data_IF_744100235605
#
_entry.id   IF_744100235605
#
_cell.length_a   1.000
_cell.length_b   1.000
_cell.length_c   1.000
_cell.angle_alpha   90.00
_cell.angle_beta   90.00
_cell.angle_gamma   90.00
#
_symmetry.space_group_name_H-M   'P 1'
#
loop_
_entity.id
_entity.type
_entity.pdbx_description
1 polymer ?
#
# COMPACT_ATOMS: atom_id res chain seq x y z
N UNK A 1 34.40 -54.12 -31.68
CA UNK A 1 32.67 -53.11 -31.36
C UNK A 1 33.08 -51.97 -30.37
N UNK A 2 33.23 -51.21 -31.23
CA UNK A 2 33.36 -50.03 -30.74
C UNK A 2 31.60 -49.16 -30.33
N UNK A 3 31.55 -48.87 -28.93
CA UNK A 3 30.49 -48.21 -28.84
C UNK A 3 30.55 -47.14 -29.32
N UNK A 4 29.89 -46.28 -30.27
CA UNK A 4 29.60 -44.85 -30.64
C UNK A 4 28.48 -44.56 -29.69
N UNK A 5 28.95 -44.03 -28.48
CA UNK A 5 28.40 -43.25 -27.69
C UNK A 5 28.11 -41.99 -28.04
N UNK A 6 27.31 -41.93 -29.17
CA UNK A 6 26.56 -40.43 -29.75
C UNK A 6 26.59 -40.00 -27.80
N UNK A 7 27.82 -38.89 -27.78
CA UNK A 7 27.41 -37.77 -26.84
C UNK A 7 26.12 -37.05 -27.94
N UNK A 8 25.24 -37.47 -27.15
CA UNK A 8 23.81 -36.28 -27.70
C UNK A 8 24.36 -34.92 -27.91
N UNK A 9 24.51 -34.24 -29.01
CA UNK A 9 24.63 -32.63 -29.61
C UNK A 9 24.14 -31.88 -28.82
N UNK A 10 22.72 -32.62 -27.71
CA UNK A 10 21.99 -31.82 -26.69
C UNK A 10 23.08 -30.73 -25.71
N UNK A 11 22.82 -29.52 -25.99
CA UNK A 11 22.94 -28.44 -25.16
C UNK A 11 22.74 -28.90 -23.53
N UNK A 12 23.62 -28.64 -22.75
CA UNK A 12 23.71 -28.77 -21.59
C UNK A 12 22.98 -27.71 -20.71
N UNK A 13 22.14 -28.24 -19.44
CA UNK A 13 21.34 -27.57 -18.76
C UNK A 13 22.28 -26.31 -18.73
N UNK A 14 23.42 -26.36 -18.47
CA UNK A 14 24.29 -24.97 -17.75
C UNK A 14 24.04 -23.85 -19.27
N UNK A 15 24.30 -24.55 -20.87
CA UNK A 15 24.31 -23.88 -21.96
C UNK A 15 22.58 -23.25 -22.01
N UNK A 16 21.95 -24.25 -21.74
CA UNK A 16 20.19 -23.77 -21.64
C UNK A 16 19.89 -22.56 -20.94
N UNK A 17 20.40 -22.37 -19.72
CA UNK A 17 19.94 -21.18 -18.80
C UNK A 17 20.83 -20.57 -19.33
N UNK A 18 22.21 -20.03 -19.61
CA UNK A 18 23.14 -18.96 -20.58
C UNK A 18 22.34 -18.63 -21.62
N UNK A 19 21.97 -19.21 -22.69
CA UNK A 19 20.90 -18.86 -23.90
C UNK A 19 19.76 -18.29 -23.49
N UNK A 20 19.37 -19.17 -22.84
CA UNK A 20 17.90 -18.28 -22.11
C UNK A 20 18.06 -16.71 -21.06
N UNK A 21 19.25 -16.87 -20.26
CA UNK A 21 19.59 -15.63 -19.66
C UNK A 21 20.08 -14.81 -20.51
N UNK A 22 20.58 -15.00 -21.80
CA UNK A 22 21.10 -14.02 -23.25
C UNK A 22 19.77 -13.65 -23.49
N UNK A 23 18.54 -14.49 -23.84
CA UNK A 23 17.70 -14.32 -24.95
C UNK A 23 16.25 -13.02 -23.41
N UNK A 24 16.58 -13.50 -22.48
CA UNK A 24 16.03 -12.53 -21.24
C UNK A 24 16.17 -11.58 -21.17
N UNK A 25 17.95 -11.39 -21.07
CA UNK A 25 18.66 -9.63 -21.36
C UNK A 25 18.58 -9.57 -22.73
N UNK A 26 18.63 -9.68 -23.65
CA UNK A 26 18.12 -9.33 -25.53
C UNK A 26 16.49 -8.88 -25.26
N UNK A 27 15.64 -9.66 -24.40
CA UNK A 27 14.64 -9.31 -24.07
C UNK A 27 13.74 -7.73 -23.45
N UNK A 28 15.14 -7.57 -22.67
CA UNK A 28 14.73 -6.23 -22.34
C UNK A 28 14.72 -5.40 -23.24
N UNK A 29 15.42 -5.45 -24.26
CA UNK A 29 14.74 -4.85 -25.61
C UNK A 29 13.94 -4.62 -25.89
N UNK A 30 13.49 -6.07 -26.47
CA UNK A 30 12.56 -6.29 -26.99
C UNK A 30 10.90 -6.42 -26.77
N UNK A 31 9.90 -5.50 -27.22
CA UNK A 31 8.70 -6.04 -26.76
C UNK A 31 8.30 -7.38 -27.05
N UNK A 32 8.77 -8.17 -27.00
CA UNK A 32 8.52 -10.02 -26.99
C UNK A 32 7.85 -9.99 -26.15
N UNK A 33 6.75 -10.79 -26.65
CA UNK A 33 5.91 -11.12 -26.00
C UNK A 33 6.67 -12.32 -24.81
N UNK A 34 6.21 -12.54 -23.75
CA UNK A 34 6.29 -14.22 -22.93
C UNK A 34 6.61 -15.36 -23.34
N UNK A 35 5.23 -15.27 -24.25
CA UNK A 35 5.10 -16.42 -24.70
C UNK A 35 6.36 -16.90 -25.73
N UNK A 36 7.13 -16.25 -26.45
CA UNK A 36 8.07 -16.47 -27.53
C UNK A 36 9.27 -16.95 -26.42
N UNK A 37 9.52 -16.37 -25.66
CA UNK A 37 10.16 -17.32 -24.56
C UNK A 37 10.04 -18.50 -24.12
N UNK A 38 8.72 -18.47 -23.76
CA UNK A 38 8.21 -20.02 -23.15
C UNK A 38 8.58 -20.94 -24.09
N UNK A 39 8.15 -20.74 -25.63
CA UNK A 39 8.23 -21.61 -26.84
C UNK A 39 9.75 -22.16 -27.83
N UNK A 40 10.61 -21.17 -27.17
CA UNK A 40 11.67 -21.67 -27.11
C UNK A 40 12.72 -22.59 -25.87
N UNK A 41 11.93 -21.88 -24.34
CA UNK A 41 13.19 -22.59 -23.55
C UNK A 41 11.67 -22.94 -22.37
N UNK A 42 11.44 -24.52 -22.84
CA UNK A 42 10.09 -24.97 -22.14
C UNK A 42 10.34 -24.97 -20.52
N UNK A 43 11.59 -25.10 -19.94
CA UNK A 43 11.50 -24.76 -18.66
C UNK A 43 11.52 -23.34 -17.90
N UNK A 44 11.33 -22.39 -18.89
CA UNK A 44 10.34 -21.28 -17.93
C UNK A 44 9.07 -21.13 -18.25
N UNK A 45 8.24 -22.29 -19.10
CA UNK A 45 6.98 -22.61 -18.82
C UNK A 45 6.22 -22.16 -17.32
N UNK A 46 7.35 -23.01 -16.30
CA UNK A 46 6.65 -23.23 -15.38
C UNK A 46 6.71 -21.38 -14.71
N UNK A 47 8.11 -20.87 -15.21
CA UNK A 47 8.10 -19.77 -14.23
C UNK A 47 6.92 -18.37 -14.61
N UNK A 48 7.25 -18.43 -15.98
CA UNK A 48 5.91 -17.72 -16.89
C UNK A 48 4.46 -17.73 -16.03
N UNK A 49 4.12 -18.99 -16.08
CA UNK A 49 2.83 -19.29 -15.74
C UNK A 49 2.51 -18.65 -14.23
N UNK A 50 3.72 -19.14 -13.39
CA UNK A 50 3.55 -18.50 -12.17
C UNK A 50 3.85 -16.59 -12.12
N UNK A 51 4.60 -16.44 -12.66
CA UNK A 51 4.38 -14.91 -13.24
C UNK A 51 3.44 -14.35 -13.38
N UNK A 52 2.38 -14.87 -14.53
CA UNK A 52 1.14 -14.43 -14.78
C UNK A 52 -0.09 -14.58 -13.31
N UNK A 53 -0.09 -15.88 -13.29
CA UNK A 53 -0.94 -15.92 -11.60
C UNK A 53 -0.64 -15.14 -10.88
N UNK A 54 0.75 -14.61 -10.60
CA UNK A 54 1.02 -13.66 -9.48
C UNK A 54 0.99 -11.91 -9.86
N UNK A 55 0.90 -11.60 -11.45
CA UNK A 55 0.37 -10.71 -11.84
C UNK A 55 -0.96 -10.59 -12.20
N UNK A 56 -1.99 -11.81 -12.34
CA UNK A 56 -3.20 -11.55 -12.17
C UNK A 56 -3.39 -11.06 -10.80
N UNK A 57 -3.14 -12.05 -9.39
CA UNK A 57 -3.15 -11.86 -8.47
C UNK A 57 -3.12 -10.32 -7.84
N UNK A 58 -1.45 -9.70 -8.32
CA UNK A 58 -1.24 -8.78 -7.70
C UNK A 58 -2.48 -7.47 -8.12
N UNK A 59 -2.78 -7.73 -9.75
CA UNK A 59 -4.10 -6.62 -10.10
C UNK A 59 -5.24 -6.29 -9.40
N UNK A 60 -5.57 -7.70 -9.30
CA UNK A 60 -6.82 -7.95 -8.83
C UNK A 60 -6.92 -7.46 -7.34
N UNK A 61 -5.66 -7.58 -6.45
CA UNK A 61 -5.62 -6.83 -5.01
C UNK A 61 -5.60 -5.64 -5.23
N UNK A 62 -4.81 -5.11 -5.94
CA UNK A 62 -4.73 -3.39 -6.11
C UNK A 62 -6.41 -2.80 -6.81
N UNK A 63 -6.79 -3.36 -7.48
CA UNK A 63 -7.93 -3.05 -7.57
C UNK A 63 -8.90 -3.07 -6.69
N UNK A 64 -9.34 -4.18 -6.30
CA UNK A 64 -9.86 -4.01 -4.74
C UNK A 64 -9.71 -3.16 -3.57
N UNK A 65 -8.29 -2.86 -3.50
CA UNK A 65 -7.71 -1.82 -2.84
C UNK A 65 -8.03 -0.62 -3.41
N UNK A 66 -7.82 -0.17 -4.48
CA UNK A 66 -8.66 1.10 -4.81
C UNK A 66 -10.24 1.54 -5.09
N UNK A 67 -10.49 0.27 -5.51
CA UNK A 67 -12.26 0.26 -4.91
C UNK A 67 -12.92 0.66 -3.73
N UNK A 68 -12.20 0.38 -2.59
CA UNK A 68 -12.71 0.36 -0.84
C UNK A 68 -12.18 1.81 -0.74
N UNK A 69 -10.75 2.02 -1.50
CA UNK A 69 -10.41 3.61 -1.02
C UNK A 69 -11.35 4.42 -1.83
N UNK A 70 -11.77 4.47 -2.76
CA UNK A 70 -13.14 5.27 -3.54
C UNK A 70 -14.47 5.05 -2.87
N UNK A 71 -14.86 4.13 -2.46
CA UNK A 71 -16.01 3.51 -1.75
C UNK A 71 -15.65 4.31 0.15
N UNK A 72 -14.82 4.54 0.31
CA UNK A 72 -14.66 4.92 2.02
C UNK A 72 -14.91 6.87 1.53
N UNK A 73 -13.75 6.91 0.66
CA UNK A 73 -14.07 8.63 -0.54
C UNK A 73 -15.86 8.85 -0.08
N UNK A 74 -16.13 8.07 -1.00
CA UNK A 74 -17.56 8.45 -0.78
C UNK A 74 -18.65 8.27 0.20
N UNK A 75 -18.40 7.49 1.61
CA UNK A 75 -18.99 7.69 2.66
C UNK A 75 -18.68 8.64 3.37
N UNK A 76 -17.40 9.09 3.27
CA UNK A 76 -16.87 10.37 3.95
C UNK A 76 -17.53 11.90 3.11
N UNK A 77 -17.40 11.63 2.44
CA UNK A 77 -18.09 12.49 1.62
C UNK A 77 -19.66 12.77 1.73
N UNK A 78 -20.15 11.97 1.78
CA UNK A 78 -21.93 11.95 2.18
C UNK A 78 -21.98 12.36 3.39
N UNK A 79 -21.08 11.66 4.88
CA UNK A 79 -21.31 12.08 6.34
C UNK A 79 -20.81 13.53 6.16
N UNK A 80 -19.90 14.29 5.66
CA UNK A 80 -19.64 15.67 5.86
C UNK A 80 -20.82 16.28 4.86
N UNK A 81 -21.20 15.94 4.63
CA UNK A 81 -22.68 16.99 3.99
C UNK A 81 -24.29 16.77 4.14
N UNK A 82 -24.05 15.62 5.24
CA UNK A 82 -24.90 15.28 6.01
C UNK A 82 -24.84 16.17 7.50
N UNK A 83 -23.83 16.49 7.70
CA UNK A 83 -23.07 17.27 8.83
C UNK A 83 -23.55 18.95 8.60
N UNK A 84 -23.66 19.18 7.28
CA UNK A 84 -23.97 20.91 6.98
C UNK A 84 -25.12 21.54 7.65
N UNK A 85 -25.65 22.04 8.68
CA UNK A 85 -26.80 22.59 8.56
C UNK A 85 -27.38 23.38 7.48
N UNK A 86 -29.05 22.02 6.95
CA UNK A 86 -29.48 23.08 6.25
C UNK A 86 -30.09 24.35 6.36
N UNK A 87 -29.54 25.22 5.66
CA UNK A 87 -30.33 26.88 6.51
C UNK A 87 -31.33 26.85 5.55
N UNK A 88 -32.74 26.25 6.38
CA UNK A 88 -33.91 26.12 6.21
C UNK A 88 -34.81 26.21 7.21
N UNK A 89 -35.38 27.45 7.77
CA UNK A 89 -36.09 27.69 8.86
C UNK A 89 -36.47 27.06 10.13
N UNK A 90 -35.57 27.86 10.79
CA UNK A 90 -36.31 28.20 11.95
C UNK A 90 -35.90 29.46 12.92
N UNK A 91 -36.67 30.62 13.18
CA UNK A 91 -36.44 32.10 13.36
C UNK A 91 -36.14 31.66 15.27
N UNK A 92 -35.45 33.12 15.68
CA UNK A 92 -35.34 33.75 16.68
C UNK A 92 -35.99 32.98 17.60
N UNK A 93 -34.53 32.45 18.14
CA UNK A 93 -34.89 32.40 19.62
C UNK A 93 -33.42 32.45 20.17
N UNK A 94 -32.70 33.70 20.53
CA UNK A 94 -31.43 33.71 21.07
C UNK A 94 -31.78 33.65 22.71
N UNK A 95 -31.13 32.35 23.04
CA UNK A 95 -30.33 32.13 24.47
C UNK A 95 -28.59 32.00 24.28
N UNK A 96 -27.47 32.56 24.89
CA UNK A 96 -26.67 32.65 24.82
C UNK A 96 -26.02 31.59 26.07
N UNK A 97 -24.92 31.29 26.24
CA UNK A 97 -24.39 30.23 27.13
C UNK A 97 -24.88 29.05 26.98
N UNK A 98 -23.71 27.96 26.43
CA UNK A 98 -23.29 27.37 27.09
C UNK A 98 -22.16 26.80 26.10
N UNK A 99 -20.59 26.69 26.25
CA UNK A 99 -19.08 26.33 25.37
C UNK A 99 -19.42 24.94 25.32
N UNK A 100 -19.82 24.86 23.96
CA UNK A 100 -19.79 23.56 23.68
C UNK A 100 -18.32 23.36 22.91
N UNK A 101 -17.91 23.02 23.86
CA UNK A 101 -15.96 22.63 23.12
C UNK A 101 -15.90 21.54 23.21
N UNK A 102 -15.68 21.24 21.37
CA UNK A 102 -16.10 19.90 20.88
C UNK A 102 -16.42 19.66 19.76
N UNK A 103 -16.30 20.77 18.60
CA UNK A 103 -16.68 20.11 17.28
C UNK A 103 -15.14 19.71 16.28
N UNK A 104 -15.12 18.79 16.64
CA UNK A 104 -14.09 17.57 15.64
C UNK A 104 -14.42 18.24 14.31
N UNK A 105 -13.26 18.78 14.00
CA UNK A 105 -12.92 19.26 13.02
C UNK A 105 -13.21 18.22 11.46
N UNK A 106 -14.20 18.29 10.75
CA UNK A 106 -14.40 17.32 9.91
C UNK A 106 -13.16 17.47 8.98
N UNK A 107 -12.62 18.10 8.93
CA UNK A 107 -11.09 17.91 8.19
C UNK A 107 -10.12 16.87 8.29
N UNK A 108 -9.90 16.26 9.98
CA UNK A 108 -8.92 15.50 9.88
C UNK A 108 -9.05 14.20 9.37
N UNK A 109 -10.68 13.47 9.14
CA UNK A 109 -11.20 11.88 8.60
C UNK A 109 -11.26 12.35 7.42
N UNK A 110 -11.26 13.26 6.68
CA UNK A 110 -11.50 13.27 4.77
C UNK A 110 -9.87 12.95 4.53
N UNK A 111 -9.18 14.36 5.31
CA UNK A 111 -7.57 14.37 5.10
C UNK A 111 -7.41 12.98 5.37
N UNK A 112 -7.28 12.54 6.44
CA UNK A 112 -6.74 10.87 6.34
C UNK A 112 -7.19 9.74 5.47
N UNK A 113 -8.68 9.76 5.16
CA UNK A 113 -8.63 9.08 3.87
C UNK A 113 -8.32 9.80 2.48
N UNK A 114 -8.02 11.36 1.93
CA UNK A 114 -7.07 11.04 0.78
C UNK A 114 -6.07 10.79 1.35
N UNK A 115 -5.23 10.98 2.06
CA UNK A 115 -3.46 10.32 2.45
C UNK A 115 -4.12 8.88 1.95
N UNK A 116 -4.62 7.91 2.53
CA UNK A 116 -4.68 6.65 2.53
C UNK A 116 -5.07 6.28 0.55
N UNK A 117 -5.74 7.11 0.27
CA UNK A 117 -6.14 6.95 -1.35
C UNK A 117 -4.98 7.39 -2.08
N UNK A 118 -3.96 8.05 -1.54
CA UNK A 118 -2.81 8.63 -1.83
C UNK A 118 -2.11 7.65 -2.13
N UNK A 119 -1.97 6.84 -0.72
CA UNK A 119 -1.26 5.50 -0.88
C UNK A 119 -1.09 4.54 -1.74
N UNK A 120 -2.41 4.35 -1.89
CA UNK A 120 -3.10 3.26 -2.45
C UNK A 120 -2.59 3.77 -3.94
N UNK A 121 -3.32 4.55 -4.32
CA UNK A 121 -2.53 5.02 -5.89
C UNK A 121 -0.79 5.09 -6.00
N UNK A 122 -0.21 5.11 -5.16
CA UNK A 122 1.37 4.94 -5.19
C UNK A 122 1.68 3.21 -5.35
N UNK A 123 0.80 2.73 -4.33
CA UNK A 123 1.00 1.18 -4.74
C UNK A 123 0.82 0.90 -6.26
N UNK A 124 -0.46 1.61 -6.71
CA UNK A 124 -0.94 0.76 -7.86
C UNK A 124 0.35 1.19 -8.68
N UNK A 125 0.83 2.61 -8.72
CA UNK A 125 2.15 3.15 -9.62
C UNK A 125 3.76 2.32 -9.53
N UNK A 126 3.51 1.81 -8.36
CA UNK A 126 4.63 0.90 -7.82
C UNK A 126 4.63 -0.08 -8.78
N UNK A 127 3.63 -0.85 -8.86
CA UNK A 127 3.36 -2.34 -8.81
C UNK A 127 2.72 -2.96 -10.37
N UNK A 128 2.71 -1.36 -10.92
CA UNK A 128 2.53 -1.16 -12.52
C UNK A 128 3.60 -0.91 -13.45
N UNK A 129 5.20 -0.33 -12.48
CA UNK A 129 6.36 -0.56 -13.00
C UNK A 129 7.09 -1.36 -12.81
N UNK A 130 7.11 -1.97 -11.57
CA UNK A 130 7.82 -3.53 -10.77
C UNK A 130 6.90 -3.94 -9.96
N UNK A 131 7.41 -5.96 -10.83
CA UNK A 131 6.57 -6.41 -10.02
C UNK A 131 7.17 -6.80 -9.06
N UNK A 132 8.69 -6.72 -8.56
CA UNK A 132 8.97 -6.61 -7.63
C UNK A 132 9.69 -5.27 -6.98
N UNK A 133 9.04 -5.07 -6.62
CA UNK A 133 9.88 -3.76 -6.32
C UNK A 133 10.69 -3.60 -5.36
N UNK A 134 12.10 -2.88 -4.97
CA UNK A 134 12.86 -2.77 -4.02
C UNK A 134 12.53 -1.17 -3.43
N UNK A 135 13.22 -2.35 -2.07
CA UNK A 135 12.87 -0.95 -0.72
C UNK A 135 12.98 0.40 -1.24
N UNK A 136 13.76 0.97 -2.69
CA UNK A 136 14.43 2.06 -2.48
C UNK A 136 13.40 2.72 -3.53
N UNK A 137 12.85 1.95 -4.33
CA UNK A 137 11.63 2.19 -5.22
C UNK A 137 10.27 2.42 -4.73
N UNK A 138 10.20 1.56 -3.54
CA UNK A 138 8.96 1.37 -2.28
C UNK A 138 8.87 2.50 -1.62
N UNK A 139 10.20 3.48 -1.56
CA UNK A 139 10.13 4.99 -0.44
C UNK A 139 10.23 5.66 -1.38
N UNK A 140 10.85 5.90 -2.54
CA UNK A 140 10.67 6.88 -3.85
C UNK A 140 9.14 7.01 -4.14
N UNK A 141 8.82 5.99 -4.15
CA UNK A 141 7.00 6.32 -4.80
C UNK A 141 5.71 6.48 -3.64
N UNK A 142 6.72 6.31 -2.11
CA UNK A 142 5.58 6.79 -0.71
C UNK A 142 5.85 8.15 -0.22
N UNK A 143 7.19 8.59 -0.82
CA UNK A 143 8.15 10.04 -0.12
C UNK A 143 7.12 11.09 -0.35
N UNK A 144 6.45 11.03 -1.65
CA UNK A 144 5.57 12.18 -1.76
C UNK A 144 4.30 12.37 -1.64
N UNK A 145 3.74 11.09 -0.67
CA UNK A 145 2.36 11.01 0.10
C UNK A 145 2.88 11.63 1.45
N UNK A 146 4.30 11.49 1.98
CA UNK A 146 4.05 11.61 3.14
C UNK A 146 5.57 13.00 3.37
N UNK A 147 5.04 14.25 2.55
CA UNK A 147 6.01 15.41 2.88
C UNK A 147 6.71 15.40 3.86
N UNK A 148 7.74 15.19 4.19
CA UNK A 148 8.56 15.77 5.20
C UNK A 148 8.64 17.52 5.86
N UNK A 149 8.15 17.91 6.77
CA UNK A 149 8.46 19.12 7.45
C UNK A 149 9.60 19.72 6.71
N UNK A 150 9.15 20.98 6.25
CA UNK A 150 10.89 22.03 5.66
C UNK A 150 11.66 22.00 6.59
N UNK A 151 11.49 21.54 7.99
CA UNK A 151 12.54 21.83 9.24
C UNK A 151 13.41 20.61 9.82
N UNK A 152 13.11 19.49 8.94
CA UNK A 152 13.62 18.26 9.71
C UNK A 152 15.39 18.07 9.31
N UNK A 153 15.79 18.85 8.12
CA UNK A 153 16.99 18.53 7.83
C UNK A 153 18.24 19.27 8.47
N UNK A 154 17.91 20.05 9.21
CA UNK A 154 18.57 20.87 10.44
C UNK A 154 18.49 21.12 11.78
N UNK A 155 18.90 20.00 12.80
CA UNK A 155 18.89 20.46 13.79
C UNK A 155 19.68 18.92 14.05
N UNK A 156 20.49 18.85 13.85
CA UNK A 156 21.72 17.62 14.46
C UNK A 156 22.72 18.10 14.99
N UNK A 157 23.03 19.23 15.84
CA UNK A 157 23.70 20.17 16.43
C UNK A 157 23.25 20.73 18.08
N UNK A 158 23.77 21.07 19.08
CA UNK A 158 23.19 21.12 20.13
C UNK A 158 22.13 20.70 20.81
N UNK A 159 21.90 20.24 21.74
CA UNK A 159 23.08 20.44 23.26
C UNK A 159 22.14 21.22 23.82
N UNK A 160 21.61 20.30 24.94
CA UNK A 160 21.14 20.72 26.48
C UNK A 160 20.37 22.10 26.98
N UNK A 161 19.28 22.38 26.63
CA UNK A 161 18.19 22.80 27.91
C UNK A 161 17.31 21.96 28.14
N UNK A 162 17.69 21.47 29.38
CA UNK A 162 16.38 20.71 30.71
C UNK A 162 15.43 21.95 30.84
N UNK A 163 14.43 22.09 30.11
CA UNK A 163 13.09 22.53 30.85
C UNK A 163 12.27 21.92 31.56
N UNK A 164 12.57 22.14 33.05
CA UNK A 164 12.17 21.24 33.66
C UNK A 164 10.42 21.71 33.54
N UNK A 165 9.20 21.13 33.57
CA UNK A 165 8.00 21.35 33.67
C UNK A 165 7.30 20.52 34.71
N UNK A 166 7.05 21.59 36.10
CA UNK A 166 6.33 21.06 37.11
C UNK A 166 5.20 21.18 36.84
N UNK A 167 4.33 20.10 37.88
CA UNK A 167 2.89 19.67 37.54
C UNK A 167 1.76 19.95 37.46
N UNK A 168 1.09 20.25 36.18
CA UNK A 168 -0.04 20.15 36.71
C UNK A 168 -1.27 19.49 36.08
N UNK A 169 -1.83 18.76 37.09
CA UNK A 169 -3.07 17.41 36.34
C UNK A 169 -4.05 18.20 35.62
N UNK A 170 -4.08 18.07 34.22
CA UNK A 170 -4.98 18.70 33.60
C UNK A 170 -5.15 17.61 32.73
N UNK A 171 -6.29 16.54 33.13
CA UNK A 171 -7.52 16.14 32.32
C UNK A 171 -6.45 14.92 31.13
N UNK A 172 -6.30 13.76 30.99
CA UNK A 172 -5.89 12.91 30.12
C UNK A 172 -6.92 13.26 28.84
N UNK A 173 -6.50 14.01 28.09
CA UNK A 173 -7.13 13.91 26.59
C UNK A 173 -7.76 12.66 26.59
N UNK A 174 -8.77 12.34 26.67
CA UNK A 174 -9.03 10.48 25.93
C UNK A 174 -8.72 10.41 24.52
N UNK A 175 -8.06 10.04 24.09
CA UNK A 175 -6.84 9.76 23.21
C UNK A 175 -8.28 9.10 22.43
N UNK A 176 -8.50 10.02 21.46
CA UNK A 176 -9.45 9.55 20.40
C UNK A 176 -9.29 8.13 19.91
N UNK A 177 -10.25 7.23 20.02
CA UNK A 177 -9.88 5.68 19.67
C UNK A 177 -9.47 5.66 18.36
N UNK A 178 -7.92 5.78 17.87
CA UNK A 178 -7.35 6.25 16.68
C UNK A 178 -8.12 5.36 15.55
N UNK A 179 -8.84 6.07 14.54
CA UNK A 179 -9.02 5.13 13.86
C UNK A 179 -8.20 3.94 13.03
N UNK A 180 -8.95 2.87 12.49
CA UNK A 180 -7.89 2.07 12.06
C UNK A 180 -6.67 2.44 11.04
N UNK A 181 -7.48 3.46 10.35
CA UNK A 181 -6.52 4.20 8.98
C UNK A 181 -5.64 5.11 9.73
N UNK A 182 -5.73 5.62 10.72
CA UNK A 182 -4.94 7.10 11.52
C UNK A 182 -4.09 5.81 11.76
N UNK A 183 -4.04 4.71 12.29
CA UNK A 183 -2.90 3.98 12.94
C UNK A 183 -1.98 3.65 11.87
N UNK A 184 -2.81 2.94 10.92
CA UNK A 184 -1.72 2.63 9.49
C UNK A 184 -1.35 3.64 9.09
N UNK A 185 -1.56 4.68 8.70
CA UNK A 185 -1.00 5.85 8.35
C UNK A 185 0.30 6.34 8.87
N UNK A 186 0.11 6.28 10.33
CA UNK A 186 0.96 6.96 11.47
C UNK A 186 2.24 6.25 11.62
N UNK A 187 2.00 4.39 11.31
CA UNK A 187 3.18 3.35 11.30
C UNK A 187 3.78 3.25 10.09
N UNK A 188 2.77 3.83 8.80
CA UNK A 188 3.58 3.69 7.22
C UNK A 188 5.00 5.24 7.16
N UNK A 189 4.20 5.92 7.87
CA UNK A 189 4.91 7.40 7.82
C UNK A 189 6.05 6.72 8.31
N UNK A 190 6.43 6.62 9.63
CA UNK A 190 6.94 5.86 10.47
C UNK A 190 8.04 5.33 9.75
N UNK A 191 7.32 4.06 9.07
CA UNK A 191 8.34 3.30 8.07
C UNK A 191 9.19 3.63 6.96
N UNK A 192 8.34 4.77 6.82
CA UNK A 192 8.63 5.93 5.52
C UNK A 192 10.27 6.68 6.03
N UNK A 193 10.04 7.17 7.18
CA UNK A 193 11.02 7.96 7.88
C UNK A 193 12.16 7.20 8.17
N UNK A 194 11.93 6.14 9.23
CA UNK A 194 12.65 4.91 8.97
C UNK A 194 13.56 4.59 8.32
N UNK A 195 13.11 3.99 6.96
CA UNK A 195 13.75 3.80 5.57
C UNK A 195 14.42 4.73 5.17
N UNK A 196 14.14 6.08 5.04
CA UNK A 196 14.56 7.38 4.58
C UNK A 196 16.45 7.45 5.47
N UNK A 197 15.99 6.68 6.71
CA UNK A 197 17.30 7.66 7.63
C UNK A 197 18.25 6.12 7.46
N UNK A 198 17.99 4.59 7.29
CA UNK A 198 18.94 3.74 6.97
C UNK A 198 19.54 3.60 5.46
N UNK A 199 18.70 4.12 4.61
CA UNK A 199 19.08 4.37 2.61
C UNK A 199 20.89 4.64 2.46
N UNK A 200 21.22 5.99 3.57
CA UNK A 200 22.41 6.77 2.59
C UNK A 200 23.83 5.85 3.27
N UNK A 201 23.44 4.71 3.82
CA UNK A 201 24.96 3.66 4.20
C UNK A 201 24.53 2.55 4.47
N UNK A 202 23.63 1.81 3.59
CA UNK A 202 23.39 0.64 3.48
C UNK A 202 23.63 0.19 1.68
N UNK A 203 24.90 -0.23 1.98
CA UNK A 203 25.55 -0.91 0.61
C UNK A 203 24.68 -1.47 0.23
N UNK A 204 23.46 -1.54 -0.81
CA UNK A 204 22.61 -2.29 -1.85
C UNK A 204 22.79 -3.83 -0.92
N UNK A 205 21.98 -3.87 0.08
CA UNK A 205 21.88 -5.51 0.68
C UNK A 205 20.46 -5.23 0.03
N UNK A 206 20.37 -6.15 -0.97
CA UNK A 206 19.16 -6.55 -1.68
C UNK A 206 18.51 -7.03 -1.20
N UNK A 207 17.44 -6.44 -0.10
CA UNK A 207 16.40 -6.98 0.99
C UNK A 207 15.30 -6.81 -0.40
N UNK A 208 15.14 -8.65 -0.89
CA UNK A 208 14.48 -8.53 -1.69
C UNK A 208 13.00 -8.18 -1.58
N UNK A 209 12.02 -8.23 -2.90
CA UNK A 209 10.69 -7.72 -2.45
C UNK A 209 9.87 -8.09 -1.34
N UNK A 210 10.42 -9.49 -0.64
CA UNK A 210 9.63 -9.40 0.48
C UNK A 210 9.40 -8.12 1.53
N UNK A 211 10.17 -7.19 1.46
CA UNK A 211 10.23 -6.34 2.24
C UNK A 211 8.74 -4.97 1.84
N UNK A 212 8.59 -4.84 0.28
CA UNK A 212 7.50 -4.37 -0.58
C UNK A 212 6.34 -5.18 -0.36
N UNK A 213 6.25 -6.24 -0.10
CA UNK A 213 5.16 -7.50 -0.47
C UNK A 213 4.30 -7.25 1.18
N UNK A 214 5.71 -7.06 2.00
CA UNK A 214 5.27 -7.39 3.23
C UNK A 214 3.95 -5.79 3.88
N UNK A 215 4.80 -4.18 3.20
CA UNK A 215 4.31 -3.35 3.19
C UNK A 215 3.28 -3.21 2.59
N UNK A 216 2.76 -4.14 1.66
CA UNK A 216 1.23 -4.07 0.79
C UNK A 216 0.64 -5.14 1.68
N UNK A 217 1.29 -6.22 2.09
CA UNK A 217 0.18 -6.71 3.36
C UNK A 217 -0.25 -6.21 4.65
N UNK A 218 0.57 -5.35 4.53
CA UNK A 218 -0.07 -4.38 6.03
C UNK A 218 -1.04 -3.31 5.07
N UNK A 219 -1.19 -2.90 3.77
CA UNK A 219 -1.80 -1.98 3.18
C UNK A 219 -2.87 -2.90 3.27
N UNK A 220 -3.29 -4.43 2.72
CA UNK A 220 -4.06 -4.64 2.72
C UNK A 220 -5.30 -5.17 3.74
N UNK A 221 -4.23 -5.60 4.86
CA UNK A 221 -5.16 -5.70 6.05
C UNK A 221 -6.05 -4.77 6.82
N UNK A 222 -5.34 -3.39 5.91
CA UNK A 222 -6.09 -2.20 6.53
C UNK A 222 -7.37 -2.08 5.64
N UNK A 223 -6.99 -2.43 4.65
CA UNK A 223 -8.23 -1.93 3.37
C UNK A 223 -9.27 -3.10 4.12
N UNK A 224 -9.02 -4.48 4.43
CA UNK A 224 -9.76 -5.11 4.81
C UNK A 224 -10.80 -4.75 5.80
N UNK A 225 -9.95 -4.40 6.71
CA UNK A 225 -10.80 -3.55 8.11
C UNK A 225 -11.71 -2.61 8.16
N UNK A 226 -11.00 -1.81 6.95
CA UNK A 226 -11.97 -0.83 6.71
C UNK A 226 -13.34 -1.16 5.50
N UNK A 227 -12.76 -1.75 4.31
CA UNK A 227 -14.02 -2.68 3.59
C UNK A 227 -15.24 -2.99 4.62
N UNK A 228 -14.38 -3.87 5.48
CA UNK A 228 -15.50 -4.33 6.48
C UNK A 228 -16.29 -3.31 7.24
N UNK A 229 -16.18 -2.12 7.33
CA UNK A 229 -16.79 -1.21 7.98
C UNK A 229 -17.92 -0.20 7.38
N UNK A 230 -17.20 -0.07 6.22
CA UNK A 230 -18.10 0.84 4.93
C UNK A 230 -19.14 -0.38 4.44
N UNK A 231 -18.70 -1.57 4.81
CA UNK A 231 -20.01 -2.58 3.92
C UNK A 231 -21.45 -2.40 4.65
N UNK A 232 -21.34 -1.99 6.00
CA UNK A 232 -22.43 -1.80 7.32
C UNK A 232 -23.52 -1.44 6.24
N UNK A 233 -24.73 -1.49 6.74
CA UNK A 233 -26.14 -1.21 6.28
C UNK A 233 -26.29 0.25 6.02
N UNK A 234 -25.99 0.47 6.84
CA UNK A 234 -26.10 2.36 6.99
C UNK A 234 -24.88 2.96 6.11
N UNK A 235 -24.06 2.06 5.53
CA UNK A 235 -22.97 3.16 5.23
C UNK A 235 -22.84 3.33 3.86
N UNK A 236 -23.77 2.43 2.93
CA UNK A 236 -23.22 2.33 1.59
C UNK A 236 -24.87 1.70 0.83
N UNK A 237 -25.46 2.08 -0.54
CA UNK A 237 -26.22 1.27 -0.98
C UNK A 237 -25.77 -0.04 -1.06
N UNK A 238 -27.18 -0.94 -1.00
CA UNK A 238 -27.06 -2.46 -1.25
C UNK A 238 -26.03 -3.08 -1.62
N UNK A 239 -26.32 -2.35 -3.69
CA UNK A 239 -25.30 -2.60 -4.78
C UNK A 239 -23.80 -2.40 -4.58
N UNK A 240 -23.18 -1.19 -3.45
CA UNK A 240 -22.28 -1.02 -3.65
C UNK A 240 -21.57 -1.90 -2.31
N UNK A 241 -22.40 -1.79 -1.66
CA UNK A 241 -21.98 -2.84 -0.34
C UNK A 241 -21.42 -4.16 -0.47
N UNK A 242 -22.16 -4.83 -1.70
CA UNK A 242 -21.78 -6.08 -2.41
C UNK A 242 -20.78 -6.13 -3.06
N UNK A 243 -20.06 -4.96 -3.53
CA UNK A 243 -18.94 -4.93 -4.84
C UNK A 243 -17.85 -5.41 -3.37
N UNK A 244 -18.39 -4.02 -2.64
CA UNK A 244 -17.04 -3.96 -1.50
C UNK A 244 -16.90 -5.09 -0.77
N UNK A 245 -17.84 -5.78 -0.19
CA UNK A 245 -17.54 -7.45 0.14
C UNK A 245 -16.92 -8.04 -0.76
N UNK A 246 -16.93 -8.65 -1.83
CA UNK A 246 -16.46 -9.00 -3.49
C UNK A 246 -15.12 -8.63 -3.06
N UNK A 247 -14.63 -7.51 -3.05
CA UNK A 247 -12.75 -6.84 -2.90
C UNK A 247 -12.44 -7.06 -1.33
N UNK A 248 -12.94 -7.06 -0.64
CA UNK A 248 -13.00 -7.49 0.73
C UNK A 248 -12.82 -8.95 1.03
N UNK A 249 -13.14 -9.87 -0.09
CA UNK A 249 -13.00 -11.38 0.20
C UNK A 249 -11.80 -11.64 -0.72
N UNK A 250 -11.54 -10.74 -1.94
CA UNK A 250 -10.20 -10.95 -2.73
C UNK A 250 -9.31 -10.26 -1.76
N UNK A 251 -9.20 -9.36 -1.07
CA UNK A 251 -8.05 -8.75 -0.24
C UNK A 251 -7.87 -10.29 0.74
N UNK A 252 -8.63 -10.77 1.62
CA UNK A 252 -8.57 -11.98 2.21
C UNK A 252 -7.58 -13.03 1.44
N UNK A 253 -8.43 -13.68 1.00
CA UNK A 253 -7.50 -14.31 0.30
C UNK A 253 -5.90 -14.56 -0.31
N UNK A 254 -5.69 -12.93 -0.66
CA UNK A 254 -4.42 -12.82 -0.66
C UNK A 254 -3.67 -12.81 0.32
N UNK A 255 -4.47 -12.53 1.71
CA UNK A 255 -3.43 -12.50 3.00
C UNK A 255 -3.76 -14.34 3.79
N UNK A 256 -4.43 -14.88 3.18
CA UNK A 256 -4.61 -15.91 3.44
C UNK A 256 -3.29 -17.09 2.68
N UNK A 257 -3.47 -16.71 1.67
CA UNK A 257 -2.65 -17.86 0.79
C UNK A 257 -1.09 -17.17 0.90
N UNK A 258 -0.67 -17.91 1.75
CA UNK A 258 0.77 -17.80 2.22
C UNK A 258 1.41 -18.20 0.87
N UNK A 259 1.13 -18.04 -0.28
CA UNK A 259 1.56 -18.63 -1.45
C UNK A 259 2.90 -17.46 -1.91
N UNK A 260 3.62 -17.10 -1.47
CA UNK A 260 4.95 -16.24 -1.06
C UNK A 260 6.15 -16.39 -1.18
N UNK A 261 6.22 -17.73 0.28
CA UNK A 261 7.14 -18.39 0.42
C UNK A 261 8.32 -18.65 -1.09
N UNK A 262 9.06 -17.92 -1.53
CA UNK A 262 10.20 -17.92 -2.69
C UNK A 262 11.16 -18.43 -1.28
#
# INVERSE_FOLDING_TARGET
>A
MALDFDVDDAPTFPELVRDARLDVTKGRAMTACWSELTDQHTFFRDVAKEGRTRGETLGAVLTAVQGICQALQRVELSNSEARAPSPACTALFSSPAQGAVGGTRPGSRLEEVQTFAQVARAYVSLYCSTPIPTCAQWMSSLQPVFPQPPNAASTAVNGASASRFDGDAGAVPATPASSTLCRYLTKLRQSVDDVTQELPGSEVDGKDGGFAEEKLKELVMCCVTVGRRVTRPTMLPPLDALLVREMVKVLQDFVENSTLEW
#
